data_IF_246521131572
#
_entry.id   IF_246521131572
#
_cell.length_a   1.000
_cell.length_b   1.000
_cell.length_c   1.000
_cell.angle_alpha   90.00
_cell.angle_beta   90.00
_cell.angle_gamma   90.00
#
_symmetry.space_group_name_H-M   'P 1'
#
loop_
_entity.id
_entity.type
_entity.pdbx_description
1 polymer ?
#
# COMPACT_ATOMS: atom_id res chain seq x y z
N UNK A 1 -29.94 24.65 35.59
CA UNK A 1 -29.93 25.46 34.91
C UNK A 1 -28.07 26.50 34.85
N UNK A 2 -27.56 26.31 33.29
CA UNK A 2 -26.75 26.39 33.21
C UNK A 2 -26.31 27.49 32.32
N UNK A 3 -26.14 28.91 32.38
CA UNK A 3 -26.28 30.01 31.87
C UNK A 3 -25.09 29.95 30.59
N UNK A 4 -25.35 29.83 29.33
CA UNK A 4 -24.84 30.13 28.37
C UNK A 4 -24.58 31.18 28.04
N UNK A 5 -22.84 31.59 28.13
CA UNK A 5 -22.19 33.00 27.63
C UNK A 5 -21.89 33.26 25.98
N UNK A 6 -22.62 33.83 25.51
CA UNK A 6 -22.63 34.18 23.89
C UNK A 6 -21.65 35.24 23.57
N UNK A 7 -19.96 35.01 23.19
CA UNK A 7 -19.37 35.74 22.82
C UNK A 7 -19.35 36.47 21.54
N UNK A 8 -19.54 37.64 21.43
CA UNK A 8 -20.05 38.78 20.45
C UNK A 8 -18.37 38.92 19.49
N UNK A 9 -17.96 38.56 18.35
CA UNK A 9 -16.82 38.80 17.66
C UNK A 9 -17.62 39.97 16.90
N UNK A 10 -16.66 40.84 17.19
CA UNK A 10 -16.55 42.36 16.09
C UNK A 10 -15.84 41.96 15.20
N UNK A 11 -16.76 42.56 14.03
CA UNK A 11 -16.36 42.61 12.76
C UNK A 11 -15.22 43.83 12.36
N UNK A 12 -14.14 44.06 12.41
CA UNK A 12 -13.49 44.84 12.11
C UNK A 12 -13.25 45.48 10.18
N UNK A 13 -13.34 46.59 10.19
CA UNK A 13 -14.45 46.74 9.16
C UNK A 13 -12.74 47.43 7.74
N UNK A 14 -12.94 47.00 6.51
CA UNK A 14 -12.10 47.49 5.04
C UNK A 14 -12.01 48.89 5.48
N UNK A 15 -10.49 49.06 5.44
CA UNK A 15 -10.38 50.21 4.91
C UNK A 15 -9.05 50.36 3.40
N UNK A 16 -9.89 50.65 2.52
CA UNK A 16 -8.98 50.86 0.93
C UNK A 16 -8.37 52.25 1.13
N UNK A 17 -6.78 51.78 1.52
CA UNK A 17 -5.88 52.64 1.10
C UNK A 17 -5.26 52.84 -0.01
N UNK A 18 -5.58 53.65 -0.83
CA UNK A 18 -4.64 53.94 -2.10
C UNK A 18 -3.00 54.64 -1.42
N UNK A 19 -2.17 54.21 -2.07
CA UNK A 19 -0.85 54.23 -1.55
C UNK A 19 0.60 53.59 -2.23
N UNK A 20 0.73 54.43 -3.17
CA UNK A 20 1.94 54.52 -4.24
C UNK A 20 2.61 53.65 -4.14
N UNK A 21 2.95 53.42 -5.99
CA UNK A 21 4.08 52.22 -6.43
C UNK A 21 5.27 53.01 -5.54
N UNK A 22 6.21 51.76 -4.95
CA UNK A 22 7.30 51.36 -5.33
C UNK A 22 7.55 49.56 -5.70
N UNK A 23 8.58 50.11 -6.95
CA UNK A 23 8.86 48.96 -7.72
C UNK A 23 10.53 48.78 -6.78
N UNK A 24 10.44 48.45 -5.59
CA UNK A 24 12.89 48.33 -5.53
C UNK A 24 12.90 46.65 -6.75
N UNK A 25 13.92 46.97 -7.63
CA UNK A 25 14.59 46.81 -8.43
C UNK A 25 15.46 45.24 -7.22
N UNK A 26 15.47 44.54 -6.94
CA UNK A 26 16.25 43.21 -6.78
C UNK A 26 15.41 41.95 -6.54
N UNK A 27 16.08 40.78 -7.16
CA UNK A 27 15.17 39.54 -7.05
C UNK A 27 14.57 39.06 -6.72
N UNK A 28 13.89 38.34 -7.93
CA UNK A 28 12.78 37.34 -7.41
C UNK A 28 13.16 36.17 -6.52
N UNK A 29 12.95 35.98 -5.00
CA UNK A 29 12.85 35.34 -4.10
C UNK A 29 11.70 34.77 -4.06
N UNK A 30 11.02 33.57 -4.90
CA UNK A 30 10.55 32.71 -4.28
C UNK A 30 10.29 32.18 -2.76
N UNK A 31 9.62 32.55 -2.36
CA UNK A 31 9.53 31.92 -1.00
C UNK A 31 9.60 30.41 -0.90
N UNK A 32 10.87 29.89 -0.93
CA UNK A 32 11.01 28.61 -0.27
C UNK A 32 10.49 27.92 0.78
N UNK A 33 9.57 27.56 0.65
CA UNK A 33 8.59 26.99 1.89
C UNK A 33 9.84 25.58 2.28
N UNK A 34 10.62 25.45 3.24
CA UNK A 34 11.21 24.53 3.27
C UNK A 34 10.00 23.40 2.78
N UNK A 35 9.94 22.61 1.44
CA UNK A 35 9.65 21.57 1.32
C UNK A 35 10.07 20.37 2.47
N UNK A 36 9.76 20.17 3.60
CA UNK A 36 10.11 18.93 4.65
C UNK A 36 10.20 17.55 3.20
N UNK A 37 11.28 17.49 2.92
CA UNK A 37 11.48 16.54 1.88
C UNK A 37 11.35 14.88 2.62
N UNK A 38 9.71 14.67 2.43
CA UNK A 38 9.50 13.34 2.69
C UNK A 38 11.19 12.47 2.47
N UNK A 39 11.92 11.78 3.40
CA UNK A 39 12.81 11.04 3.50
C UNK A 39 11.90 9.74 2.93
N UNK A 40 11.70 9.46 1.49
CA UNK A 40 10.47 8.60 1.19
C UNK A 40 11.57 7.52 1.50
N UNK A 41 10.97 6.18 2.71
CA UNK A 41 11.77 5.33 3.11
C UNK A 41 12.01 4.61 1.59
N UNK A 42 13.15 4.51 1.33
CA UNK A 42 13.70 4.08 0.13
C UNK A 42 13.73 2.39 -0.04
N UNK A 43 12.59 1.83 0.34
CA UNK A 43 12.50 0.75 0.86
C UNK A 43 11.09 0.41 0.87
N UNK A 44 10.16 1.05 0.73
CA UNK A 44 8.78 0.93 0.52
C UNK A 44 8.44 0.24 -1.12
N UNK A 45 8.19 -0.92 -1.49
CA UNK A 45 7.49 -0.93 -2.82
C UNK A 45 6.38 -1.65 -3.01
N UNK A 46 5.33 -0.86 -3.56
CA UNK A 46 4.44 -1.00 -4.12
C UNK A 46 3.78 -2.44 -4.96
N UNK A 47 2.68 -3.40 -3.86
CA UNK A 47 2.29 -4.53 -4.50
C UNK A 47 0.99 -4.50 -4.62
N UNK A 48 0.49 -5.30 -5.83
CA UNK A 48 -0.89 -5.36 -5.69
C UNK A 48 -1.47 -6.96 -5.36
N UNK A 49 -2.74 -7.34 -4.42
CA UNK A 49 -3.29 -8.00 -4.19
C UNK A 49 -4.58 -8.30 -4.94
N UNK A 50 -4.75 -9.28 -5.88
CA UNK A 50 -5.53 -9.79 -6.50
C UNK A 50 -7.12 -10.25 -5.91
N UNK A 51 -8.43 -9.50 -6.54
CA UNK A 51 -9.62 -9.59 -5.95
C UNK A 51 -9.65 -11.13 -4.73
N UNK A 52 -9.86 -11.79 -5.24
CA UNK A 52 -9.87 -12.75 -4.86
C UNK A 52 -8.79 -14.07 -3.90
N UNK A 53 -8.73 -14.89 -2.89
CA UNK A 53 -7.63 -15.84 -2.56
C UNK A 53 -8.46 -16.82 -1.89
N UNK A 54 -7.23 -17.72 -1.88
CA UNK A 54 -7.88 -19.06 -1.10
C UNK A 54 -6.73 -18.95 -0.03
N UNK A 55 -7.17 -19.19 0.82
CA UNK A 55 -6.64 -19.28 2.73
C UNK A 55 -6.69 -20.74 2.86
N UNK A 56 -5.56 -21.49 2.72
CA UNK A 56 -5.46 -22.58 3.39
C UNK A 56 -4.95 -22.66 5.00
N UNK A 57 -5.76 -23.24 5.86
CA UNK A 57 -5.25 -23.32 7.10
C UNK A 57 -4.56 -24.66 7.48
N UNK A 58 -3.50 -24.31 8.55
CA UNK A 58 -2.88 -25.77 9.10
C UNK A 58 -3.21 -27.02 9.52
N UNK A 59 -4.90 -27.16 9.47
CA UNK A 59 -5.57 -28.30 9.53
C UNK A 59 -6.26 -28.97 8.32
N UNK A 60 -5.82 -28.18 7.13
CA UNK A 60 -5.93 -28.41 5.63
C UNK A 60 -7.33 -27.93 5.35
N UNK A 61 -8.22 -27.33 5.75
CA UNK A 61 -9.47 -26.31 5.54
C UNK A 61 -9.03 -25.24 4.92
N UNK A 62 -9.72 -24.89 3.83
CA UNK A 62 -9.48 -23.80 3.33
C UNK A 62 -11.22 -23.12 3.44
N UNK A 63 -10.89 -21.64 2.92
CA UNK A 63 -11.63 -20.31 2.84
C UNK A 63 -11.30 -19.09 1.90
N UNK A 64 -12.46 -19.10 0.74
CA UNK A 64 -11.86 -18.13 -0.04
C UNK A 64 -12.25 -16.86 -0.07
N UNK A 65 -12.23 -15.83 -0.54
CA UNK A 65 -12.54 -14.19 -0.97
C UNK A 65 -11.33 -13.83 -0.92
N UNK A 66 -12.17 -12.10 -0.53
CA UNK A 66 -11.09 -11.18 -0.21
C UNK A 66 -10.52 -10.77 0.49
N UNK A 67 -8.51 -10.36 0.77
CA UNK A 67 -8.05 -9.76 2.11
C UNK A 67 -8.22 -8.58 1.99
N UNK A 68 -9.12 -8.16 3.07
CA UNK A 68 -9.43 -6.50 3.27
C UNK A 68 -8.82 -5.97 4.12
N UNK A 69 -8.14 -6.81 5.54
CA UNK A 69 -7.19 -6.54 6.42
C UNK A 69 -6.32 -7.38 6.67
N UNK A 70 -4.86 -6.49 7.51
CA UNK A 70 -3.82 -7.49 8.04
C UNK A 70 -3.39 -6.54 9.27
N UNK A 71 -3.75 -6.91 10.52
CA UNK A 71 -3.45 -6.58 11.23
C UNK A 71 -2.38 -6.84 12.13
N UNK A 72 -1.57 -6.06 11.69
CA UNK A 72 0.16 -6.43 12.48
C UNK A 72 0.16 -7.07 13.59
N UNK A 73 -0.21 -6.13 15.04
CA UNK A 73 -0.54 -6.08 15.91
C UNK A 73 -1.30 -7.45 16.56
N UNK A 74 -2.52 -7.90 16.07
CA UNK A 74 -3.04 -8.90 16.70
C UNK A 74 -2.89 -10.27 15.73
N UNK A 75 -1.66 -10.38 14.66
CA UNK A 75 -1.13 -10.93 13.89
C UNK A 75 -2.50 -11.99 13.18
N UNK A 76 -2.99 -11.37 12.46
CA UNK A 76 -4.25 -11.65 11.94
C UNK A 76 -4.82 -11.05 10.23
N UNK A 77 -4.66 -11.93 9.51
CA UNK A 77 -5.83 -11.43 8.48
C UNK A 77 -7.16 -11.61 8.37
N UNK A 78 -7.80 -10.75 7.74
CA UNK A 78 -9.22 -10.36 8.13
C UNK A 78 -9.81 -11.13 6.34
N UNK A 79 -10.78 -12.00 5.36
CA UNK A 79 -11.06 -12.52 4.64
C UNK A 79 -12.82 -11.84 4.57
N UNK A 80 -13.02 -11.74 3.94
CA UNK A 80 -14.32 -11.00 3.47
C UNK A 80 -14.76 -11.88 1.81
N UNK A 81 -16.16 -12.41 2.58
CA UNK A 81 -16.72 -13.12 0.96
C UNK A 81 -17.95 -12.42 1.42
N UNK A 82 -18.81 -12.38 0.21
CA UNK A 82 -20.43 -12.09 0.30
C UNK A 82 -20.73 -11.17 1.35
N UNK A 83 -20.52 -10.25 1.75
CA UNK A 83 -20.29 -9.19 2.90
C UNK A 83 -20.38 -9.97 4.16
N UNK A 84 -19.65 -10.53 4.33
CA UNK A 84 -18.82 -11.48 5.43
C UNK A 84 -17.51 -11.41 5.80
N UNK A 85 -17.23 -10.80 6.93
CA UNK A 85 -16.25 -10.91 7.01
C UNK A 85 -15.29 -11.82 8.18
N UNK A 86 -14.70 -12.55 8.17
CA UNK A 86 -13.66 -13.69 9.05
C UNK A 86 -11.87 -13.40 8.98
N UNK A 87 -11.73 -13.10 10.77
CA UNK A 87 -10.44 -12.49 10.89
C UNK A 87 -9.97 -14.33 10.94
N UNK A 88 -9.08 -14.41 10.74
CA UNK A 88 -8.01 -15.83 11.08
C UNK A 88 -6.68 -15.22 11.16
N UNK A 89 -6.31 -15.85 12.78
CA UNK A 89 -4.59 -15.85 13.29
C UNK A 89 -3.74 -16.05 12.32
N UNK A 90 -2.58 -15.62 12.10
CA UNK A 90 -1.54 -15.74 11.15
C UNK A 90 -0.92 -17.31 11.53
N UNK A 91 -1.04 -17.92 12.65
CA UNK A 91 -0.27 -18.63 13.07
C UNK A 91 -1.23 -20.06 12.97
N UNK A 92 -2.54 -20.14 11.95
CA UNK A 92 -3.37 -21.19 11.95
C UNK A 92 -3.25 -21.14 10.61
N UNK A 93 -2.14 -20.37 9.69
CA UNK A 93 -2.40 -20.23 8.29
C UNK A 93 -1.14 -20.86 8.22
N UNK A 94 -1.61 -21.63 7.04
CA UNK A 94 -0.85 -22.33 5.95
C UNK A 94 0.34 -21.27 4.91
N UNK A 95 -0.96 -21.09 4.12
CA UNK A 95 -0.56 -20.18 2.82
C UNK A 95 -1.66 -19.20 2.43
N UNK A 96 -1.60 -18.64 1.60
CA UNK A 96 -2.71 -17.66 1.06
C UNK A 96 -2.11 -18.01 -0.23
N UNK A 97 -2.87 -18.54 -1.57
CA UNK A 97 -3.12 -18.31 -2.52
C UNK A 97 -3.63 -17.35 -3.53
N UNK A 98 -3.02 -16.30 -4.05
CA UNK A 98 -4.10 -15.36 -4.90
C UNK A 98 -4.64 -15.55 -5.97
N UNK A 99 -5.94 -15.23 -6.53
CA UNK A 99 -6.35 -15.18 -7.99
C UNK A 99 -5.78 -14.50 -8.99
N UNK A 100 -6.04 -14.52 -10.27
CA UNK A 100 -5.82 -14.19 -11.41
C UNK A 100 -5.72 -12.70 -11.67
N UNK A 101 -7.25 -12.57 -11.21
CA UNK A 101 -7.93 -11.32 -11.48
C UNK A 101 -6.85 -9.85 -10.17
N UNK A 102 -6.61 -9.45 -10.76
CA UNK A 102 -6.16 -8.00 -10.40
C UNK A 102 -6.62 -6.61 -11.29
N UNK A 103 -6.26 -5.71 -10.14
CA UNK A 103 -6.18 -4.61 -10.54
C UNK A 103 -4.85 -3.54 -10.63
N UNK A 104 -4.21 -3.41 -11.97
CA UNK A 104 -3.12 -2.78 -11.92
C UNK A 104 -2.62 -1.80 -11.12
N UNK A 105 -1.53 -1.59 -10.45
CA UNK A 105 -1.33 0.15 -9.62
C UNK A 105 -1.87 1.44 -10.56
N UNK A 106 -0.97 1.33 -11.34
CA UNK A 106 -0.79 2.80 -12.39
C UNK A 106 -1.99 2.76 -13.36
N UNK A 107 -1.78 1.77 -14.17
CA UNK A 107 -2.83 1.87 -14.84
C UNK A 107 -4.57 2.00 -14.49
N UNK A 108 -4.58 1.51 -13.17
CA UNK A 108 -6.31 1.20 -12.59
C UNK A 108 -6.96 0.12 -13.06
N UNK A 109 -6.40 -0.54 -14.65
CA UNK A 109 -7.27 -1.24 -15.31
C UNK A 109 -7.27 -3.03 -14.39
N UNK A 110 -8.82 -3.33 -14.35
CA UNK A 110 -8.40 -5.45 -13.77
C UNK A 110 -7.74 -6.07 -15.29
N UNK A 111 -6.86 -7.06 -14.94
CA UNK A 111 -6.38 -7.63 -15.51
C UNK A 111 -6.80 -8.86 -15.19
N UNK A 112 -6.55 -10.03 -15.88
CA UNK A 112 -6.54 -11.39 -15.96
C UNK A 112 -5.24 -12.43 -16.47
N UNK A 113 -4.58 -12.00 -14.92
CA UNK A 113 -3.57 -13.11 -14.99
C UNK A 113 -2.99 -14.41 -15.69
N UNK A 114 -2.45 -14.45 -16.83
CA UNK A 114 -2.34 -15.62 -18.57
C UNK A 114 -3.33 -15.48 -19.05
N UNK A 115 -4.27 -14.44 -19.32
CA UNK A 115 -4.55 -14.04 -20.64
C UNK A 115 -4.47 -13.07 -21.28
N UNK A 116 -3.04 -12.10 -20.85
CA UNK A 116 -2.38 -11.19 -21.58
C UNK A 116 -1.28 -12.06 -21.74
N UNK A 117 -0.39 -12.49 -22.93
CA UNK A 117 1.09 -13.33 -23.13
C UNK A 117 2.09 -12.51 -22.67
N UNK A 118 1.68 -11.35 -21.83
CA UNK A 118 2.90 -10.66 -20.72
C UNK A 118 3.08 -10.99 -19.95
N UNK A 119 2.41 -12.17 -19.11
CA UNK A 119 2.86 -13.06 -17.77
C UNK A 119 4.51 -14.12 -18.54
N UNK A 120 5.61 -13.54 -18.21
CA UNK A 120 6.67 -14.29 -18.26
C UNK A 120 6.89 -14.76 -17.00
N UNK A 121 6.74 -16.48 -16.78
CA UNK A 121 7.10 -17.11 -16.32
C UNK A 121 8.29 -16.53 -15.35
N UNK A 122 9.57 -16.21 -15.75
CA UNK A 122 10.80 -16.07 -15.01
C UNK A 122 10.59 -14.54 -14.73
N UNK A 123 9.34 -14.00 -13.71
CA UNK A 123 9.79 -12.76 -13.59
C UNK A 123 9.11 -12.59 -11.88
N UNK A 124 8.48 -14.29 -11.34
CA UNK A 124 8.52 -14.54 -10.05
C UNK A 124 9.96 -14.37 -8.83
N UNK A 125 9.51 -13.85 -8.03
CA UNK A 125 10.53 -13.16 -7.05
C UNK A 125 9.64 -13.68 -5.42
N UNK A 126 10.16 -13.82 -5.07
CA UNK A 126 10.30 -14.10 -3.36
C UNK A 126 10.83 -13.47 -2.09
N UNK A 127 10.09 -12.62 -1.37
CA UNK A 127 10.78 -11.48 -0.56
C UNK A 127 9.91 -11.90 0.81
N UNK A 128 10.94 -12.24 2.01
CA UNK A 128 11.24 -12.58 3.32
C UNK A 128 11.52 -11.54 4.40
N UNK A 129 10.42 -10.94 4.31
CA UNK A 129 10.05 -9.17 5.49
C UNK A 129 9.58 -9.62 6.82
N UNK A 130 9.48 -8.98 7.94
CA UNK A 130 8.97 -9.13 9.23
C UNK A 130 7.74 -8.50 8.85
N UNK A 131 6.41 -9.60 9.59
CA UNK A 131 5.01 -9.24 9.58
C UNK A 131 4.61 -7.30 9.40
N UNK A 132 5.71 -6.83 10.14
CA UNK A 132 5.68 -5.50 10.20
C UNK A 132 5.72 -4.70 9.29
N UNK A 133 6.39 -4.83 8.08
CA UNK A 133 7.16 -4.38 6.87
C UNK A 133 5.55 -4.80 5.65
N UNK A 134 4.90 -5.25 5.96
CA UNK A 134 3.73 -5.82 5.09
C UNK A 134 2.68 -4.60 5.52
N UNK A 135 1.72 -4.17 4.11
CA UNK A 135 0.61 -3.02 4.84
C UNK A 135 0.01 -3.01 3.83
N UNK A 136 -1.57 -3.51 4.01
CA UNK A 136 -2.71 -3.25 3.05
C UNK A 136 -2.93 -1.49 3.19
N UNK A 137 -2.70 -0.96 2.08
CA UNK A 137 -2.88 0.55 1.69
C UNK A 137 -4.47 0.52 1.80
N UNK A 138 -5.15 -0.08 0.59
CA UNK A 138 -6.12 0.41 0.38
C UNK A 138 -6.72 -1.05 -0.14
N UNK A 139 -7.22 -1.94 0.46
CA UNK A 139 -7.88 -2.96 0.41
C UNK A 139 -9.13 -2.90 -0.80
N UNK A 140 -9.72 -1.89 -1.18
CA UNK A 140 -10.97 -1.86 -1.97
C UNK A 140 -10.36 -2.33 -3.41
N UNK A 141 -9.31 -1.02 -3.68
CA UNK A 141 -8.34 -1.37 -4.77
C UNK A 141 -7.29 -2.19 -4.83
N UNK A 142 -7.37 -3.27 -3.87
CA UNK A 142 -6.51 -4.33 -3.77
C UNK A 142 -5.12 -3.51 -3.42
N UNK A 143 -4.37 -2.89 -2.97
CA UNK A 143 -2.90 -1.67 -3.00
C UNK A 143 -2.60 -2.31 -1.64
N UNK A 144 -1.78 -2.30 -2.10
CA UNK A 144 -0.45 -2.68 -0.30
C UNK A 144 0.73 -2.46 -0.81
N UNK A 145 1.56 -2.67 0.19
CA UNK A 145 3.08 -2.05 0.74
C UNK A 145 3.84 -3.01 1.35
N UNK A 146 4.85 -3.10 0.81
CA UNK A 146 6.09 -4.07 1.33
C UNK A 146 7.32 -3.66 1.78
N UNK A 147 8.25 -3.19 2.95
CA UNK A 147 9.57 -2.54 3.25
C UNK A 147 10.45 -3.53 3.11
N UNK A 148 10.98 -3.76 2.32
CA UNK A 148 12.24 -4.65 1.68
C UNK A 148 13.55 -4.12 2.41
N UNK A 149 14.14 -5.03 3.34
CA UNK A 149 15.07 -4.30 4.55
C UNK A 149 16.37 -5.21 3.62
N UNK A 150 16.91 -6.30 3.51
CA UNK A 150 17.96 -7.24 3.08
C UNK A 150 18.67 -6.77 1.92
N UNK A 151 18.07 -6.11 0.76
CA UNK A 151 18.19 -6.14 -0.38
C UNK A 151 19.48 -5.06 -0.42
N UNK A 152 20.58 -5.21 -0.89
CA UNK A 152 21.09 -4.12 -1.65
C UNK A 152 21.02 -3.00 -2.10
N UNK A 153 21.30 -1.65 -1.81
CA UNK A 153 20.87 -0.06 -2.30
C UNK A 153 20.96 -0.89 -4.06
N UNK A 154 21.29 -1.19 -4.72
CA UNK A 154 21.72 -1.73 -6.00
C UNK A 154 20.12 -2.65 -6.42
N UNK A 155 20.13 -3.51 -5.45
CA UNK A 155 19.11 -4.54 -5.98
C UNK A 155 17.50 -3.50 -5.56
N UNK A 156 17.44 -3.01 -4.37
CA UNK A 156 17.05 -1.81 -4.40
C UNK A 156 16.04 -1.11 -5.43
N UNK A 157 17.58 -0.57 -5.84
CA UNK A 157 17.18 1.02 -7.06
C UNK A 157 16.55 0.06 -8.23
N UNK A 158 16.95 -1.12 -8.80
CA UNK A 158 16.54 -2.31 -9.64
C UNK A 158 14.95 -2.70 -9.69
N UNK A 159 14.48 -2.96 -8.30
CA UNK A 159 13.22 -3.32 -8.47
C UNK A 159 12.31 -1.83 -8.26
N UNK A 160 13.03 -0.93 -7.69
CA UNK A 160 12.11 0.53 -8.17
C UNK A 160 11.63 1.05 -9.22
N UNK A 161 12.78 0.59 -10.06
CA UNK A 161 13.10 1.01 -11.25
C UNK A 161 11.92 0.40 -12.14
N UNK A 162 11.85 -0.96 -12.18
CA UNK A 162 10.56 -1.78 -12.09
C UNK A 162 9.06 -1.07 -11.71
N UNK A 163 8.89 -0.86 -10.11
CA UNK A 163 7.87 -0.50 -10.02
C UNK A 163 7.69 1.07 -10.51
N UNK A 164 8.22 1.34 -11.34
CA UNK A 164 7.87 2.99 -12.22
C UNK A 164 6.66 2.46 -13.42
N UNK A 165 7.06 1.22 -13.48
CA UNK A 165 6.46 0.50 -15.08
C UNK A 165 5.66 -0.44 -14.97
N UNK A 166 5.62 -0.61 -13.75
CA UNK A 166 5.41 -2.09 -13.56
C UNK A 166 5.01 -2.48 -12.19
N UNK A 167 3.88 -3.08 -11.95
CA UNK A 167 2.72 -3.81 -11.26
C UNK A 167 3.89 -5.21 -10.61
N UNK A 168 3.87 -5.26 -9.18
CA UNK A 168 4.32 -6.85 -8.60
C UNK A 168 2.80 -6.75 -7.76
N UNK A 169 2.56 -8.02 -8.56
CA UNK A 169 1.58 -8.86 -7.85
C UNK A 169 1.48 -9.80 -7.17
N UNK A 170 1.38 -9.91 -6.15
CA UNK A 170 1.10 -10.94 -4.62
C UNK A 170 0.16 -12.33 -5.72
N UNK A 171 1.21 -13.19 -5.80
CA UNK A 171 0.96 -15.01 -5.66
C UNK A 171 0.52 -15.61 -4.75
N UNK A 172 1.20 -15.94 -3.89
CA UNK A 172 1.16 -15.96 -2.69
C UNK A 172 1.48 -15.28 -1.54
N UNK A 173 1.29 -15.69 -0.51
CA UNK A 173 1.97 -15.58 1.34
C UNK A 173 1.26 -16.17 2.34
N UNK A 174 3.01 -16.91 2.81
CA UNK A 174 2.74 -17.47 3.63
C UNK A 174 3.66 -16.85 5.16
N UNK A 175 3.63 -17.87 5.85
CA UNK A 175 4.62 -17.43 7.49
C UNK A 175 5.37 -18.36 7.51
N UNK A 176 7.08 -18.08 7.92
CA UNK A 176 7.80 -18.82 8.69
C UNK A 176 7.23 -19.71 9.71
N UNK A 177 8.08 -20.07 10.88
CA UNK A 177 7.36 -21.21 11.70
C UNK A 177 6.56 -20.29 12.84
N UNK A 178 7.74 -19.40 13.31
CA UNK A 178 8.23 -18.23 14.72
C UNK A 178 6.54 -17.39 13.91
N UNK A 179 5.92 -17.41 13.05
CA UNK A 179 4.87 -16.56 12.26
C UNK A 179 5.48 -14.52 12.43
N UNK A 180 6.46 -14.46 12.07
CA UNK A 180 7.63 -12.96 12.59
C UNK A 180 8.15 -12.87 11.21
N UNK A 181 8.23 -13.76 10.41
CA UNK A 181 7.98 -13.23 8.93
C UNK A 181 6.64 -13.40 8.06
N UNK A 182 6.88 -12.34 6.84
CA UNK A 182 5.94 -12.63 6.08
C UNK A 182 6.83 -13.41 4.51
N UNK A 183 6.51 -14.17 4.24
CA UNK A 183 6.66 -14.46 2.29
C UNK A 183 6.00 -13.95 1.73
N UNK A 184 6.34 -13.33 0.89
CA UNK A 184 5.30 -12.89 -0.47
C UNK A 184 6.12 -13.47 -1.86
N UNK A 185 5.41 -14.61 -2.77
CA UNK A 185 5.63 -14.72 -3.44
C UNK A 185 4.94 -13.93 -4.62
N UNK A 186 5.71 -12.79 -5.71
CA UNK A 186 5.47 -11.64 -6.25
C UNK A 186 5.59 -11.87 -7.57
N UNK A 187 4.99 -11.71 -8.46
CA UNK A 187 5.18 -11.88 -10.28
C UNK A 187 4.86 -10.09 -10.58
N UNK A 188 5.75 -9.71 -11.75
CA UNK A 188 5.64 -8.41 -12.22
C UNK A 188 4.92 -8.35 -13.52
N UNK A 189 3.89 -7.62 -13.88
CA UNK A 189 3.09 -6.95 -14.55
C UNK A 189 3.68 -6.16 -15.19
N UNK A 190 3.27 -5.85 -16.60
CA UNK A 190 3.56 -4.72 -17.36
C UNK A 190 2.34 -4.12 -17.29
N UNK A 191 2.35 -2.41 -16.65
CA UNK A 191 0.75 -2.19 -16.77
C UNK A 191 1.16 -1.80 -18.80
#
# INVERSE_FOLDING_TARGET
MIKLSIKIITIASLTVGLGLYFIPKNGFSLPSRPIKSIKIQNNIIPVALPYDATVTLKTNSTMSGKIVNFDQQKSEITVEKSGRSKAIAITDIEKVEFGREVKLIHSGKPVIRGEDNNANPNTTETWQEPLTHFKITNAQDGKAEVILSKLSKAELRGIRAVSQTNTYVVDELSFNDNNNHIILTVIRYSD
#
